data_IF_033445592410
#
_entry.id   IF_033445592410
#
_cell.length_a   1.000
_cell.length_b   1.000
_cell.length_c   1.000
_cell.angle_alpha   90.00
_cell.angle_beta   90.00
_cell.angle_gamma   90.00
#
_symmetry.space_group_name_H-M   'P 1'
#
loop_
_entity.id
_entity.type
_entity.pdbx_description
1 polymer ?
#
# COMPACT_ATOMS: atom_id res chain seq x y z
N UNK A 1 5.94 -2.39 15.59
CA UNK A 1 5.59 -3.44 14.01
C UNK A 1 5.96 -4.79 14.18
N UNK A 2 6.90 -5.28 14.56
CA UNK A 2 7.00 -6.74 14.86
C UNK A 2 6.38 -7.71 15.96
N UNK A 3 5.98 -6.77 17.35
CA UNK A 3 5.29 -7.50 18.37
C UNK A 3 3.86 -7.40 18.03
N UNK A 4 3.65 -6.22 16.86
CA UNK A 4 2.53 -6.40 16.70
C UNK A 4 1.87 -7.22 15.72
N UNK A 5 2.54 -7.98 14.82
CA UNK A 5 2.71 -8.79 13.94
C UNK A 5 2.26 -10.48 15.01
N UNK A 6 2.85 -10.81 15.92
CA UNK A 6 2.71 -11.47 16.67
C UNK A 6 1.33 -11.70 17.52
N UNK A 7 0.67 -10.42 17.76
CA UNK A 7 -0.71 -10.19 18.30
C UNK A 7 -1.28 -10.26 17.66
N UNK A 8 -1.27 -9.80 16.38
CA UNK A 8 -2.33 -9.79 15.40
C UNK A 8 -2.13 -10.92 14.05
N UNK A 9 -2.30 -12.39 14.36
CA UNK A 9 -1.54 -13.32 13.35
C UNK A 9 -3.15 -13.45 12.52
N UNK A 10 -4.21 -13.25 13.15
CA UNK A 10 -5.17 -13.50 12.33
C UNK A 10 -5.51 -12.38 10.86
N UNK A 11 -5.04 -10.77 10.98
CA UNK A 11 -5.06 -10.31 10.65
C UNK A 11 -3.86 -9.30 10.11
N UNK A 12 -2.48 -10.01 9.71
CA UNK A 12 -1.54 -9.56 9.52
C UNK A 12 -1.65 -8.11 8.37
N UNK A 13 -0.22 -7.40 8.69
CA UNK A 13 -0.29 -5.91 7.69
C UNK A 13 0.69 -6.21 6.77
N UNK A 14 -0.46 -6.24 5.09
CA UNK A 14 0.78 -6.02 4.24
C UNK A 14 1.74 -5.64 3.43
N UNK A 15 2.98 -6.18 3.39
CA UNK A 15 3.91 -5.28 2.59
C UNK A 15 3.42 -5.78 0.75
N UNK A 16 4.31 -4.26 0.29
CA UNK A 16 4.16 -4.36 -1.33
C UNK A 16 5.58 -4.39 -2.06
N UNK A 17 5.81 -5.04 -2.88
CA UNK A 17 7.34 -4.99 -3.37
C UNK A 17 6.92 -3.86 -4.76
N UNK A 18 7.85 -2.81 -4.50
CA UNK A 18 8.17 -1.92 -5.29
C UNK A 18 9.17 -1.64 -5.70
N UNK A 19 9.56 -0.71 -6.86
CA UNK A 19 11.07 -0.21 -7.36
C UNK A 19 11.39 1.20 -6.26
N UNK A 20 10.75 1.37 -5.98
CA UNK A 20 10.84 2.69 -5.34
C UNK A 20 9.86 3.46 -4.12
N UNK A 21 9.84 4.43 -3.15
CA UNK A 21 8.74 4.47 -2.12
C UNK A 21 8.00 5.25 -3.15
N UNK A 22 8.24 6.16 -4.34
CA UNK A 22 7.89 7.25 -5.03
C UNK A 22 6.62 6.10 -5.61
N UNK A 23 6.62 5.79 -6.17
CA UNK A 23 6.15 4.64 -7.09
C UNK A 23 5.08 3.94 -6.23
N UNK A 24 4.87 3.67 -5.04
CA UNK A 24 4.15 2.72 -4.13
C UNK A 24 3.42 4.08 -3.62
N UNK A 25 3.98 5.56 -3.32
CA UNK A 25 3.00 6.70 -3.03
C UNK A 25 2.14 6.75 -4.09
N UNK A 26 2.65 6.60 -5.58
CA UNK A 26 1.69 7.02 -6.40
C UNK A 26 0.33 6.33 -6.75
N UNK A 27 0.32 4.80 -5.92
CA UNK A 27 -0.42 3.34 -5.71
C UNK A 27 0.07 2.53 -6.98
N UNK A 28 0.90 2.64 -7.65
CA UNK A 28 1.26 1.98 -8.55
C UNK A 28 2.13 0.65 -8.01
N UNK A 29 1.84 0.12 -6.88
CA UNK A 29 2.14 -1.24 -6.08
C UNK A 29 1.45 -1.35 -5.36
N UNK A 30 0.23 -1.95 -6.01
CA UNK A 30 -0.78 -2.85 -4.86
C UNK A 30 -0.79 -4.40 -5.60
N UNK A 31 -0.20 -5.06 -6.43
CA UNK A 31 -0.51 -6.13 -7.00
C UNK A 31 0.65 -7.38 -5.67
N UNK A 32 -0.92 -8.50 -5.45
CA UNK A 32 -0.44 -9.65 -4.84
C UNK A 32 -0.02 -10.58 -5.62
N UNK A 33 0.38 -10.70 -7.03
CA UNK A 33 0.46 -11.87 -7.84
C UNK A 33 2.02 -11.99 -7.87
N UNK A 34 2.27 -13.38 -8.08
CA UNK A 34 3.92 -13.73 -7.68
C UNK A 34 4.56 -13.42 -7.03
N UNK A 35 4.27 -13.31 -5.87
CA UNK A 35 4.45 -13.02 -4.29
C UNK A 35 5.16 -11.13 -4.55
N UNK A 36 3.73 -10.78 -5.17
CA UNK A 36 4.43 -9.02 -5.02
C UNK A 36 4.06 -8.49 -3.56
N UNK A 37 3.48 -9.46 -3.18
CA UNK A 37 2.84 -8.44 -1.66
C UNK A 37 3.17 -9.97 -0.85
N UNK A 38 3.41 -9.77 0.74
CA UNK A 38 3.89 -10.42 1.58
C UNK A 38 3.16 -10.27 3.12
N UNK A 39 3.13 -10.75 3.71
CA UNK A 39 2.92 -10.37 5.06
C UNK A 39 3.94 -9.53 6.49
N UNK A 40 3.79 -8.38 7.05
CA UNK A 40 4.76 -8.42 7.38
C UNK A 40 5.09 -8.64 9.13
N UNK A 41 5.94 -9.12 8.98
CA UNK A 41 6.15 -9.36 10.71
C UNK A 41 6.06 -10.70 10.42
N UNK A 42 5.81 -11.84 11.83
CA UNK A 42 6.28 -13.28 12.34
C UNK A 42 5.69 -13.78 11.04
N UNK A 43 4.16 -13.84 10.61
CA UNK A 43 3.55 -14.55 9.63
C UNK A 43 4.08 -14.59 8.14
N UNK A 44 5.10 -14.42 7.71
CA UNK A 44 5.71 -14.11 6.24
C UNK A 44 6.08 -15.26 5.90
N UNK A 45 5.84 -15.19 4.49
CA UNK A 45 5.70 -16.35 3.85
C UNK A 45 6.92 -16.19 3.46
N UNK A 46 8.09 -17.54 3.71
CA UNK A 46 9.76 -17.43 3.33
C UNK A 46 9.79 -17.54 1.68
N UNK A 47 9.38 -16.89 1.03
CA UNK A 47 10.42 -16.80 -0.46
C UNK A 47 11.23 -16.28 -0.50
N UNK A 48 11.90 -17.16 -1.36
CA UNK A 48 13.26 -17.21 -1.68
C UNK A 48 13.31 -16.31 -3.43
N UNK A 49 14.08 -15.18 -3.22
CA UNK A 49 14.28 -14.31 -4.35
C UNK A 49 15.98 -14.39 -4.79
N UNK A 50 16.34 -14.30 -6.39
CA UNK A 50 17.33 -14.48 -6.71
C UNK A 50 17.97 -12.83 -6.46
N UNK A 51 17.54 -11.87 -6.12
CA UNK A 51 17.93 -10.66 -5.80
C UNK A 51 16.54 -10.26 -5.11
N UNK A 52 17.26 -9.17 -3.91
CA UNK A 52 16.37 -8.44 -2.81
C UNK A 52 15.35 -7.69 -3.54
N UNK A 53 14.23 -7.79 -2.75
CA UNK A 53 12.95 -7.01 -2.80
C UNK A 53 12.54 -5.88 -2.01
N UNK A 54 12.78 -4.81 -2.30
CA UNK A 54 12.23 -4.10 -1.60
C UNK A 54 10.72 -3.81 -1.44
N UNK A 55 10.26 -3.81 -0.53
CA UNK A 55 8.29 -3.93 -0.16
C UNK A 55 8.71 -2.58 0.79
N UNK A 56 7.16 -1.92 0.28
CA UNK A 56 6.27 -0.75 0.69
C UNK A 56 5.10 -1.12 1.88
N UNK A 57 4.95 -0.20 2.65
CA UNK A 57 3.98 0.17 3.09
C UNK A 57 3.54 1.52 4.30
N UNK A 58 2.38 1.79 4.13
CA UNK A 58 1.71 2.96 5.21
C UNK A 58 1.45 1.95 6.78
N UNK A 59 1.50 3.03 7.42
CA UNK A 59 1.09 2.20 8.82
C UNK A 59 0.08 3.09 9.92
N UNK A 60 -0.09 2.78 10.62
CA UNK A 60 -0.63 4.24 11.47
C UNK A 60 0.41 4.39 12.61
N UNK A 61 0.35 5.49 13.53
CA UNK A 61 1.12 5.82 14.34
C UNK A 61 1.48 5.43 15.73
N UNK A 62 -0.17 4.69 16.35
CA UNK A 62 0.02 3.17 17.11
C UNK A 62 -0.53 2.31 16.73
N UNK A 63 -0.14 1.05 17.64
CA UNK A 63 -1.12 -0.26 18.00
C UNK A 63 -2.39 -0.13 17.63
N UNK A 64 -2.72 -1.40 17.06
CA UNK A 64 -2.53 -1.97 15.95
C UNK A 64 -2.27 -1.13 14.75
N UNK A 65 -1.09 -1.65 14.00
CA UNK A 65 -0.55 -0.89 12.84
C UNK A 65 -1.30 -0.73 11.79
N UNK A 66 -1.92 -2.11 11.19
CA UNK A 66 -2.79 -2.07 9.91
C UNK A 66 -3.16 -0.94 9.33
N UNK A 67 -3.35 -0.78 8.49
CA UNK A 67 -3.88 0.25 7.53
C UNK A 67 -4.76 -0.30 6.13
N UNK A 68 -5.63 -0.14 5.62
CA UNK A 68 -5.88 -0.55 3.85
C UNK A 68 -5.15 0.09 2.61
N UNK A 69 -4.78 -0.07 2.01
CA UNK A 69 -4.00 0.94 0.88
C UNK A 69 -5.27 0.32 -0.64
N UNK A 70 -5.39 1.41 -1.20
CA UNK A 70 -6.87 1.53 -2.09
C UNK A 70 -5.09 2.62 -3.09
N UNK A 71 -5.58 2.45 -4.75
CA UNK A 71 -5.06 2.83 -5.84
C UNK A 71 -6.80 3.11 -6.08
N UNK A 72 -6.86 4.67 -6.32
CA UNK A 72 -7.37 5.89 -7.12
C UNK A 72 -6.97 5.76 -8.44
N UNK A 73 -7.87 6.12 -9.58
CA UNK A 73 -7.50 6.85 -10.98
C UNK A 73 -8.89 7.44 -11.24
N UNK A 74 -8.43 8.73 -11.79
CA UNK A 74 -9.75 9.56 -11.78
C UNK A 74 -9.39 10.42 -13.41
N UNK A 75 -10.46 9.98 -14.39
CA UNK A 75 -10.12 10.86 -15.52
C UNK A 75 -10.95 12.31 -15.50
N UNK A 76 -9.93 13.58 -15.48
CA UNK A 76 -10.68 14.63 -15.49
C UNK A 76 -11.16 15.08 -17.24
N UNK A 77 -12.18 15.35 -17.02
CA UNK A 77 -12.65 15.49 -18.59
C UNK A 77 -13.63 17.21 -18.75
N UNK A 78 -13.15 17.90 -19.62
CA UNK A 78 -13.82 19.56 -19.57
C UNK A 78 -13.75 19.86 -20.90
N UNK A 79 -15.11 20.35 -21.84
CA UNK A 79 -14.68 21.16 -22.65
C UNK A 79 -13.85 22.33 -23.36
N UNK A 80 -13.29 22.90 -22.13
CA UNK A 80 -12.11 23.88 -22.06
C UNK A 80 -11.11 23.18 -21.40
N UNK A 81 -9.89 23.73 -22.08
CA UNK A 81 -8.64 23.11 -21.88
C UNK A 81 -7.98 24.60 -20.14
N UNK A 82 -8.36 23.71 -19.48
CA UNK A 82 -7.33 24.18 -17.99
C UNK A 82 -6.54 23.46 -17.29
N UNK A 83 -5.93 23.78 -16.96
CA UNK A 83 -4.34 23.10 -16.43
C UNK A 83 -4.24 24.34 -15.06
N UNK A 84 -4.81 23.36 -14.01
CA UNK A 84 -4.28 23.42 -12.06
C UNK A 84 -2.95 22.56 -11.63
N UNK A 85 -2.22 23.73 -10.97
CA UNK A 85 -1.71 22.70 -9.95
C UNK A 85 -1.73 22.75 -8.88
N UNK A 86 -1.00 21.80 -8.01
CA UNK A 86 -0.83 21.69 -6.36
C UNK A 86 -2.44 21.68 -5.74
N UNK A 87 -3.65 21.11 -6.79
CA UNK A 87 -4.81 21.09 -6.43
C UNK A 87 -5.07 20.12 -5.12
N UNK A 88 -6.25 20.24 -3.88
CA UNK A 88 -6.53 19.85 -2.72
C UNK A 88 -7.43 19.24 -2.86
N UNK A 89 -8.02 17.76 -2.78
CA UNK A 89 -9.04 16.95 -2.71
C UNK A 89 -9.16 16.30 -1.38
N UNK A 90 -10.68 15.78 -1.56
CA UNK A 90 -11.08 14.77 -0.13
C UNK A 90 -11.71 13.91 -1.05
N UNK A 91 -11.94 12.91 -0.12
CA UNK A 91 -12.21 10.88 -0.65
C UNK A 91 -12.72 10.59 0.37
N UNK A 92 -14.24 10.44 0.11
CA UNK A 92 -14.50 9.68 1.51
C UNK A 92 -15.41 8.46 0.85
N UNK A 93 -14.94 7.24 1.81
CA UNK A 93 -14.97 5.46 0.87
C UNK A 93 -15.81 5.36 1.86
N UNK A 94 -17.46 4.69 1.81
CA UNK A 94 -18.44 4.10 2.28
C UNK A 94 -18.26 2.78 2.03
N UNK A 95 -18.06 1.93 2.78
CA UNK A 95 -18.47 0.28 2.78
C UNK A 95 -19.89 -0.09 3.31
N UNK A 96 -19.87 -1.52 3.40
CA UNK A 96 -21.42 -2.29 3.57
C UNK A 96 -21.10 -2.33 4.88
#
# INVERSE_FOLDING_TARGET
LFIDSLLNEENPSKAYRCNSKEAFEKGLCLSCRKNRCNNMGYEINKVRAKRGSKMYLKTRSQMPYKVFHYQVKIHFSGTESDAQTNQAFEISLYGT
#
